data_IF_605033145852
#
_entry.id   IF_605033145852
#
_cell.length_a   1.000
_cell.length_b   1.000
_cell.length_c   1.000
_cell.angle_alpha   90.00
_cell.angle_beta   90.00
_cell.angle_gamma   90.00
#
_symmetry.space_group_name_H-M   'P 1'
#
loop_
_entity.id
_entity.type
_entity.pdbx_description
1 polymer ?
#
# COMPACT_ATOMS: atom_id res chain seq x y z
N UNK A 1 0.66 18.73 7.02
CA UNK A 1 1.23 17.28 7.48
C UNK A 1 1.00 16.19 5.93
N UNK A 2 1.09 15.11 6.02
CA UNK A 2 0.77 14.45 4.66
C UNK A 2 1.17 13.09 5.12
N UNK A 3 0.14 12.03 4.88
CA UNK A 3 0.08 10.72 4.94
C UNK A 3 -1.12 10.36 4.24
N UNK A 4 -0.58 9.02 4.13
CA UNK A 4 -0.90 8.17 3.13
C UNK A 4 -2.67 7.16 3.31
N UNK A 5 -3.59 6.91 3.07
CA UNK A 5 -4.86 6.14 2.75
C UNK A 5 -5.13 5.43 2.01
N UNK A 6 -5.45 4.00 2.33
CA UNK A 6 -5.71 2.87 1.62
C UNK A 6 -7.29 2.95 1.89
N UNK A 7 -8.74 3.04 0.69
CA UNK A 7 -9.71 2.61 1.36
C UNK A 7 -10.34 1.53 0.19
N UNK A 8 -10.70 0.89 1.26
CA UNK A 8 -11.27 -0.79 0.65
C UNK A 8 -12.70 -0.68 0.61
N UNK A 9 -13.11 -0.72 -1.01
CA UNK A 9 -14.62 -1.54 -1.21
C UNK A 9 -15.24 -2.70 -0.53
N UNK A 10 -16.16 -2.79 -0.35
CA UNK A 10 -16.38 -4.30 -0.11
C UNK A 10 -16.21 -5.78 -1.03
N UNK A 11 -15.47 -6.10 -0.78
CA UNK A 11 -15.69 -7.82 -1.47
C UNK A 11 -16.81 -8.01 -2.30
N UNK A 12 -16.11 -8.10 -3.70
CA UNK A 12 -17.11 -8.85 -4.88
C UNK A 12 -16.02 -10.16 -4.89
N UNK A 13 -16.77 -11.19 -4.53
CA UNK A 13 -16.10 -13.02 -4.00
C UNK A 13 -14.74 -12.50 -3.28
N UNK A 14 -13.33 -12.70 -4.35
CA UNK A 14 -12.14 -12.72 -3.49
C UNK A 14 -11.35 -11.22 -3.73
N UNK A 15 -12.04 -10.93 -4.75
CA UNK A 15 -11.37 -9.43 -5.06
C UNK A 15 -12.07 -8.56 -3.97
N UNK A 16 -11.15 -7.61 -3.30
CA UNK A 16 -11.08 -6.36 -2.36
C UNK A 16 -10.40 -5.17 -3.14
N UNK A 17 -11.49 -4.50 -4.01
CA UNK A 17 -11.11 -3.70 -4.47
C UNK A 17 -10.70 -2.37 -3.59
N UNK A 18 -10.16 -1.42 -4.04
CA UNK A 18 -9.76 0.01 -2.96
C UNK A 18 -9.06 1.19 -4.34
N UNK A 19 -9.01 2.31 -3.53
CA UNK A 19 -8.03 3.44 -3.57
C UNK A 19 -6.88 3.76 -2.54
N UNK A 20 -5.79 4.21 -3.18
CA UNK A 20 -4.85 4.86 -2.65
C UNK A 20 -4.52 6.67 -2.33
N UNK A 21 -4.69 6.94 -1.71
CA UNK A 21 -4.72 8.18 -1.54
C UNK A 21 -3.68 9.11 -1.01
N UNK A 22 -3.43 9.94 -1.25
CA UNK A 22 -2.32 11.06 -0.05
C UNK A 22 -3.36 12.14 0.41
N UNK A 23 -3.05 12.21 1.75
CA UNK A 23 -3.99 12.97 2.46
C UNK A 23 -2.65 14.23 2.87
N UNK A 24 -3.67 15.19 2.78
CA UNK A 24 -2.76 16.47 3.20
C UNK A 24 -3.93 16.53 4.29
N UNK A 25 -3.65 17.31 5.74
CA UNK A 25 -4.15 18.04 6.55
C UNK A 25 -3.88 19.37 6.58
N UNK A 26 -5.06 20.50 6.90
CA UNK A 26 -4.77 21.89 7.07
C UNK A 26 -6.05 22.12 8.31
N UNK A 27 -6.08 21.97 9.27
CA UNK A 27 -6.44 22.01 10.39
C UNK A 27 -7.48 20.94 10.84
N UNK A 28 -8.66 21.26 10.41
CA UNK A 28 -9.57 20.30 10.54
C UNK A 28 -10.14 19.75 9.39
N UNK A 29 -9.51 20.10 8.09
CA UNK A 29 -9.86 19.52 7.10
C UNK A 29 -8.50 18.66 6.41
N UNK A 30 -9.09 17.34 5.94
CA UNK A 30 -8.30 16.29 4.88
C UNK A 30 -8.88 16.88 3.17
N UNK A 31 -7.48 16.71 2.61
CA UNK A 31 -7.86 17.08 1.48
C UNK A 31 -7.19 15.64 1.06
N UNK A 32 -7.85 14.89 -0.03
CA UNK A 32 -7.48 13.84 -0.62
C UNK A 32 -7.14 13.04 -2.07
N UNK A 33 -5.88 13.50 -2.51
CA UNK A 33 -5.51 12.96 -3.49
C UNK A 33 -5.39 11.37 -4.29
N UNK A 34 -5.80 11.13 -4.99
CA UNK A 34 -6.19 9.71 -5.99
C UNK A 34 -4.52 9.40 -6.60
N UNK A 35 -4.25 7.94 -6.11
CA UNK A 35 -2.98 8.03 -6.50
C UNK A 35 -2.69 6.84 -7.85
N UNK A 36 -3.46 5.89 -7.37
CA UNK A 36 -3.99 4.35 -7.60
C UNK A 36 -5.08 3.66 -7.23
N UNK A 37 -5.67 2.54 -8.11
CA UNK A 37 -5.82 1.57 -7.62
C UNK A 37 -5.52 0.63 -7.01
N UNK A 38 -6.23 -0.15 -6.07
CA UNK A 38 -5.51 -1.67 -5.35
C UNK A 38 -6.02 -2.87 -5.43
N UNK A 39 -5.66 -3.74 -5.28
CA UNK A 39 -6.48 -5.19 -5.34
C UNK A 39 -6.09 -5.72 -4.31
N UNK A 40 -6.91 -6.52 -3.34
CA UNK A 40 -6.27 -7.47 -2.39
C UNK A 40 -7.56 -9.05 -2.26
N UNK A 41 -6.54 -9.41 -1.98
CA UNK A 41 -7.04 -10.98 -1.33
C UNK A 41 -8.09 -11.21 -0.34
N UNK A 42 -9.33 -11.59 -0.53
CA UNK A 42 -10.50 -11.15 0.98
C UNK A 42 -9.98 -12.54 1.88
N UNK A 43 -9.19 -13.33 0.92
CA UNK A 43 -9.29 -14.99 2.13
C UNK A 43 -7.74 -14.46 3.21
N UNK A 44 -7.20 -13.20 2.57
CA UNK A 44 -5.74 -13.74 3.12
C UNK A 44 -5.72 -11.95 3.46
N UNK A 45 -6.93 -10.66 3.64
CA UNK A 45 -6.73 -9.44 3.80
C UNK A 45 -5.25 -9.32 5.26
N UNK A 46 -4.92 -8.09 5.19
CA UNK A 46 -3.96 -7.98 6.47
C UNK A 46 -5.03 -6.79 7.14
N UNK A 47 -5.05 -6.79 8.62
CA UNK A 47 -5.92 -6.27 9.50
C UNK A 47 -5.60 -4.48 8.64
N UNK A 48 -6.86 -3.82 8.94
CA UNK A 48 -7.10 -2.14 8.49
C UNK A 48 -6.57 -1.53 9.68
N UNK A 49 -5.38 -1.35 9.54
CA UNK A 49 -4.97 -0.84 11.16
C UNK A 49 -3.77 0.57 10.23
N UNK A 50 -3.00 1.24 10.72
CA UNK A 50 -2.13 2.13 10.81
C UNK A 50 -0.77 1.61 10.59
N UNK A 51 0.16 1.72 9.23
CA UNK A 51 1.50 0.89 9.11
C UNK A 51 2.30 1.89 8.75
N UNK A 52 3.11 1.66 9.17
CA UNK A 52 4.57 2.44 8.53
C UNK A 52 5.43 1.61 7.01
N UNK A 53 5.66 2.29 6.53
CA UNK A 53 6.16 1.73 4.76
C UNK A 53 7.34 1.98 4.99
N UNK A 54 8.25 0.90 4.29
CA UNK A 54 9.66 1.20 4.09
C UNK A 54 9.77 0.79 2.59
N UNK A 55 10.53 0.82 2.05
CA UNK A 55 11.35 0.72 0.38
C UNK A 55 12.55 -0.21 0.94
N UNK A 56 12.43 -1.54 0.50
CA UNK A 56 13.54 -2.09 0.77
C UNK A 56 13.08 -3.49 -0.15
N UNK A 57 14.77 -4.06 -0.76
CA UNK A 57 14.81 -5.49 -1.68
C UNK A 57 14.29 -6.39 -1.18
N UNK A 58 13.48 -6.79 -1.67
CA UNK A 58 12.41 -8.20 -2.07
C UNK A 58 13.20 -9.03 -2.15
N UNK A 59 13.22 -9.84 -1.24
CA UNK A 59 14.02 -10.91 -1.64
C UNK A 59 13.42 -12.03 -2.75
N UNK A 60 11.60 -12.25 -2.32
CA UNK A 60 11.54 -12.89 -3.06
C UNK A 60 11.28 -12.64 -4.83
N UNK A 61 10.84 -10.99 -5.01
CA UNK A 61 10.84 -10.62 -6.39
C UNK A 61 11.93 -9.84 -7.06
N UNK A 62 13.11 -10.05 -6.01
CA UNK A 62 14.37 -8.94 -6.37
C UNK A 62 14.75 -7.93 -7.33
N UNK A 63 13.83 -7.24 -6.07
CA UNK A 63 14.07 -5.54 -6.52
C UNK A 63 13.21 -4.97 -5.22
N UNK A 64 13.55 -3.55 -5.61
CA UNK A 64 13.06 -2.46 -4.37
C UNK A 64 11.74 -2.15 -4.19
N UNK A 65 10.86 -2.45 -3.45
CA UNK A 65 9.39 -2.93 -3.65
C UNK A 65 9.37 -2.08 -2.20
N UNK A 66 8.02 -1.64 -2.17
CA UNK A 66 7.43 -0.91 -0.86
C UNK A 66 7.03 -2.26 -0.10
N UNK A 67 7.03 -1.80 1.38
CA UNK A 67 7.01 -2.86 2.43
C UNK A 67 6.49 -2.55 3.78
N UNK A 68 5.27 -3.24 4.21
CA UNK A 68 4.33 -2.64 5.51
C UNK A 68 5.27 -3.36 6.86
N UNK A 69 5.44 -2.40 7.65
CA UNK A 69 6.37 -3.01 8.66
C UNK A 69 5.33 -3.39 9.89
N UNK A 70 5.67 -4.28 10.42
CA UNK A 70 5.44 -4.76 11.87
C UNK A 70 3.50 -5.33 11.24
N UNK A 71 3.49 -5.64 10.27
CA UNK A 71 2.30 -6.32 10.18
C UNK A 71 1.55 -7.65 10.96
N UNK A 72 0.86 -7.50 11.64
CA UNK A 72 0.30 -8.45 12.91
C UNK A 72 0.35 -10.31 12.43
N UNK A 73 1.19 -10.71 12.98
CA UNK A 73 1.56 -12.45 12.34
C UNK A 73 1.86 -12.78 11.09
N UNK A 74 2.35 -11.67 10.34
CA UNK A 74 2.99 -11.51 8.75
C UNK A 74 4.25 -10.67 8.44
N UNK A 75 5.09 -11.35 7.64
CA UNK A 75 5.99 -10.73 7.20
C UNK A 75 5.88 -10.51 5.35
N UNK A 76 7.10 -9.50 4.75
CA UNK A 76 7.06 -9.35 3.76
C UNK A 76 5.66 -9.37 2.72
N UNK A 77 4.91 -8.03 3.66
CA UNK A 77 3.52 -7.90 3.05
C UNK A 77 4.41 -6.43 1.91
N UNK A 78 3.88 -6.41 1.14
CA UNK A 78 4.15 -5.57 -0.03
C UNK A 78 3.17 -5.00 -0.96
N UNK A 79 3.55 -3.72 -1.20
CA UNK A 79 2.56 -3.37 -2.57
C UNK A 79 3.60 -3.77 -4.05
N UNK A 80 3.25 -4.57 -5.23
CA UNK A 80 3.79 -5.22 -5.63
C UNK A 80 2.62 -5.08 -7.06
N UNK A 81 3.38 -5.70 -8.35
CA UNK A 81 2.05 -5.97 -9.52
C UNK A 81 1.36 -7.17 -9.44
N UNK A 82 0.08 -7.50 -10.74
CA UNK A 82 -0.60 -8.31 -10.17
C UNK A 82 -2.40 -7.85 -10.15
N UNK A 83 -2.90 -8.52 -11.01
CA UNK A 83 -3.93 -8.63 -11.82
C UNK A 83 -5.18 -9.75 -11.47
N UNK A 84 -5.03 -10.24 -10.67
CA UNK A 84 -5.84 -11.26 -10.09
C UNK A 84 -5.54 -11.49 -8.65
N UNK A 85 -6.92 -11.48 -7.55
CA UNK A 85 -6.62 -12.09 -6.06
C UNK A 85 -5.79 -13.01 -5.64
N UNK A 86 -5.81 -14.03 -6.42
CA UNK A 86 -5.27 -14.89 -6.38
C UNK A 86 -3.34 -14.73 -6.60
N UNK A 87 -2.60 -13.44 -7.23
CA UNK A 87 -2.04 -13.60 -7.19
C UNK A 87 -1.15 -12.28 -5.76
N UNK A 88 -2.02 -12.22 -4.57
CA UNK A 88 -2.12 -11.82 -3.53
C UNK A 88 -1.76 -13.11 -2.26
N UNK A 89 -1.09 -13.29 -1.09
CA UNK A 89 -1.36 -13.99 -0.03
C UNK A 89 -1.19 -12.95 1.10
N UNK A 90 -1.65 -11.33 0.76
CA UNK A 90 -1.90 -10.45 1.62
C UNK A 90 -1.36 -9.35 1.72
N UNK A 91 -0.18 -9.07 0.15
CA UNK A 91 0.34 -8.04 -0.40
C UNK A 91 -0.90 -7.31 -0.99
N UNK A 92 -0.47 -5.80 -1.38
CA UNK A 92 -1.62 -5.06 -1.63
C UNK A 92 -0.92 -5.03 -3.27
N UNK A 93 -1.49 -5.35 -4.59
CA UNK A 93 -1.80 -5.48 -5.74
C UNK A 93 -1.79 -3.91 -6.48
N UNK A 94 -0.99 -3.65 -7.10
CA UNK A 94 -1.15 -2.32 -8.01
C UNK A 94 -0.73 -2.87 -9.94
N UNK A 95 -0.83 -2.02 -10.83
CA UNK A 95 -0.56 -2.33 -11.75
C UNK A 95 0.79 -2.20 -11.77
N UNK A 96 1.80 -2.43 -13.12
CA UNK A 96 2.98 -2.69 -13.42
C UNK A 96 3.60 -1.34 -12.93
N UNK A 97 3.08 -0.04 -13.50
CA UNK A 97 3.05 1.30 -14.06
C UNK A 97 3.29 1.29 -12.67
N UNK A 98 1.95 1.59 -11.72
CA UNK A 98 1.78 1.95 -10.42
C UNK A 98 2.88 1.44 -9.08
N UNK A 99 3.35 0.19 -9.63
CA UNK A 99 4.18 -0.14 -8.76
C UNK A 99 5.54 0.40 -8.95
N UNK A 100 6.17 0.63 -9.79
CA UNK A 100 7.32 1.59 -10.28
C UNK A 100 7.21 3.19 -9.63
N UNK A 101 5.79 3.54 -9.78
CA UNK A 101 5.60 4.58 -9.17
C UNK A 101 5.34 4.90 -7.97
N UNK A 102 5.37 4.07 -7.42
CA UNK A 102 5.11 3.94 -5.70
C UNK A 102 6.07 3.65 -5.15
N UNK A 103 6.92 2.84 -5.66
CA UNK A 103 8.47 2.41 -5.07
C UNK A 103 9.32 3.55 -5.24
N UNK A 104 8.97 4.28 -6.34
CA UNK A 104 10.34 5.50 -6.31
C UNK A 104 9.75 6.86 -5.57
N UNK A 105 8.29 6.93 -5.38
CA UNK A 105 7.81 8.07 -4.51
C UNK A 105 7.97 7.90 -3.36
N UNK A 106 7.76 6.78 -2.62
CA UNK A 106 8.11 6.38 -1.31
C UNK A 106 9.87 6.31 -0.93
N UNK A 107 10.35 5.61 -2.21
CA UNK A 107 12.16 5.43 -1.70
C UNK A 107 12.67 7.24 -1.89
N UNK A 108 11.60 8.00 -2.44
CA UNK A 108 12.39 9.54 -2.18
C UNK A 108 11.82 10.01 -1.10
N UNK A 109 11.17 9.56 -0.31
CA UNK A 109 10.18 9.54 0.87
C UNK A 109 11.34 9.41 2.28
N UNK A 110 11.62 7.84 1.94
CA UNK A 110 12.70 7.37 2.89
C UNK A 110 14.20 8.12 2.61
N UNK A 111 14.21 8.73 1.67
CA UNK A 111 15.60 9.61 1.10
C UNK A 111 15.66 10.63 1.85
N UNK A 112 14.42 11.17 2.14
CA UNK A 112 14.48 12.70 2.96
C UNK A 112 13.84 12.57 4.13
N UNK A 113 14.39 11.22 4.76
CA UNK A 113 13.85 10.78 6.50
C UNK A 113 12.56 11.22 6.79
N UNK A 114 11.69 11.27 5.96
CA UNK A 114 10.10 11.25 6.15
C UNK A 114 9.46 9.69 6.51
N UNK A 115 8.53 9.78 7.52
CA UNK A 115 7.98 8.23 8.28
C UNK A 115 6.69 8.29 7.25
N UNK A 116 6.92 7.08 6.37
CA UNK A 116 5.39 7.24 5.76
C UNK A 116 4.70 6.39 6.38
N UNK A 117 3.87 7.09 6.71
CA UNK A 117 2.57 6.35 7.25
C UNK A 117 1.32 6.04 6.25
N UNK A 118 0.42 4.72 6.44
CA UNK A 118 -0.68 4.24 5.46
C UNK A 118 -1.34 4.07 6.32
N UNK A 119 -2.40 4.53 6.32
CA UNK A 119 -3.60 4.20 6.92
C UNK A 119 -4.89 3.19 6.41
N UNK A 120 -5.18 2.02 6.79
CA UNK A 120 -5.82 0.99 6.27
C UNK A 120 -7.26 1.64 6.32
N UNK A 121 -8.78 1.63 5.45
CA UNK A 121 -9.79 1.89 5.48
C UNK A 121 -10.71 1.10 5.43
#
# INVERSE_FOLDING_TARGET
>A
MAYYKLIREIPDGKAVHGNLYLVHTSGVREQLTHICPTLENADKMIPALIYRVAVTQSPRFKRLLPVLCQVPGRSGIRFHRGTKPQHSSGCILVSAEDEIKLTNLWLNEQHGKEEIRLEFC
#
